data_IF_483725212396
#
_entry.id   IF_483725212396
#
_cell.length_a   1.000
_cell.length_b   1.000
_cell.length_c   1.000
_cell.angle_alpha   90.00
_cell.angle_beta   90.00
_cell.angle_gamma   90.00
#
_symmetry.space_group_name_H-M   'P 1'
#
loop_
_entity.id
_entity.type
_entity.pdbx_description
1 polymer ?
#
# COMPACT_ATOMS: atom_id res chain seq x y z
N UNK A 1 -17.86 29.32 35.21
CA UNK A 1 -16.79 27.81 35.15
C UNK A 1 -16.98 27.02 33.85
N UNK A 2 -16.20 26.68 33.29
CA UNK A 2 -16.07 25.61 31.91
C UNK A 2 -15.88 24.43 32.67
N UNK A 3 -16.25 22.70 32.80
CA UNK A 3 -15.44 22.11 33.15
C UNK A 3 -14.05 21.90 32.03
N UNK A 4 -13.39 21.42 32.64
CA UNK A 4 -11.87 21.35 31.39
C UNK A 4 -11.75 19.61 30.71
N UNK A 5 -12.05 20.12 29.17
CA UNK A 5 -11.82 19.48 28.53
C UNK A 5 -11.02 18.26 28.74
N UNK A 6 -9.41 18.44 28.87
CA UNK A 6 -8.20 17.77 28.99
C UNK A 6 -8.93 16.71 29.92
N UNK A 7 -9.38 16.86 31.12
CA UNK A 7 -10.00 15.60 32.10
C UNK A 7 -10.56 14.68 31.33
N UNK A 8 -11.65 14.83 30.32
CA UNK A 8 -12.51 13.65 29.87
C UNK A 8 -11.50 13.02 28.74
N UNK A 9 -10.46 13.25 28.43
CA UNK A 9 -9.76 12.72 27.28
C UNK A 9 -8.87 12.10 28.42
N UNK A 10 -8.60 12.23 29.62
CA UNK A 10 -7.76 11.45 30.09
C UNK A 10 -8.21 10.29 30.76
N UNK A 11 -9.75 10.51 31.48
CA UNK A 11 -10.04 9.69 32.15
C UNK A 11 -10.61 8.16 31.63
N UNK A 12 -11.56 8.58 30.31
CA UNK A 12 -11.73 7.96 28.95
C UNK A 12 -10.46 7.05 28.72
N UNK A 13 -9.61 7.43 28.26
CA UNK A 13 -8.08 7.05 28.06
C UNK A 13 -7.89 6.03 28.77
N UNK A 14 -7.68 6.51 30.39
CA UNK A 14 -7.48 5.35 32.01
C UNK A 14 -8.34 3.94 31.77
N UNK A 15 -9.84 4.27 31.79
CA UNK A 15 -10.55 3.38 31.93
C UNK A 15 -10.96 2.30 30.72
N UNK A 16 -10.62 2.83 29.41
CA UNK A 16 -9.96 1.52 28.30
C UNK A 16 -8.93 0.97 28.93
N UNK A 17 -7.78 1.55 29.43
CA UNK A 17 -6.86 0.60 29.45
C UNK A 17 -6.92 -0.27 30.72
N UNK A 18 -7.99 -0.29 31.86
CA UNK A 18 -8.25 -1.26 33.02
C UNK A 18 -9.37 -2.70 32.01
N UNK A 19 -9.95 -1.56 30.55
CA UNK A 19 -10.87 -3.28 30.12
C UNK A 19 -10.06 -4.13 29.38
N UNK A 20 -8.81 -3.65 28.63
CA UNK A 20 -7.77 -4.60 27.87
C UNK A 20 -6.38 -4.94 28.51
N UNK A 21 -6.62 -5.41 29.96
CA UNK A 21 -4.88 -5.43 30.37
C UNK A 21 -3.80 -6.54 29.75
N UNK A 22 -4.52 -7.22 28.83
CA UNK A 22 -3.30 -7.73 27.84
C UNK A 22 -2.45 -7.07 26.75
N UNK A 23 -3.18 -5.82 26.78
CA UNK A 23 -2.24 -5.14 25.41
C UNK A 23 -1.09 -4.43 25.99
N UNK A 24 -0.34 -4.39 27.35
CA UNK A 24 0.78 -4.36 27.38
C UNK A 24 1.57 -5.12 27.23
N UNK A 25 0.94 -6.80 27.53
CA UNK A 25 1.86 -7.78 27.20
C UNK A 25 2.18 -8.04 25.93
N UNK A 26 1.32 -7.34 24.99
CA UNK A 26 1.48 -7.85 23.52
C UNK A 26 2.92 -6.78 22.98
N UNK A 27 3.39 -5.83 23.53
CA UNK A 27 4.70 -5.39 23.20
C UNK A 27 5.91 -5.64 24.09
N UNK A 28 5.32 -7.18 25.01
CA UNK A 28 6.48 -6.95 25.54
C UNK A 28 7.78 -7.83 25.18
N UNK A 29 9.46 -8.00 25.39
CA UNK A 29 10.42 -8.49 25.30
C UNK A 29 10.61 -9.72 25.55
N UNK A 30 9.29 -10.36 26.66
CA UNK A 30 9.21 -12.04 26.47
C UNK A 30 8.50 -12.33 25.54
N UNK A 31 8.86 -13.27 24.52
CA UNK A 31 8.17 -14.02 23.83
C UNK A 31 6.76 -14.96 24.36
N UNK A 32 7.01 -15.36 25.25
CA UNK A 32 5.93 -16.28 26.15
C UNK A 32 5.01 -15.18 26.50
N UNK A 33 4.91 -14.30 26.80
CA UNK A 33 4.22 -13.18 26.97
C UNK A 33 3.48 -12.51 26.37
N UNK A 34 3.94 -12.06 25.31
CA UNK A 34 3.42 -12.09 23.80
C UNK A 34 2.61 -13.36 23.23
N UNK A 35 2.75 -14.21 23.16
CA UNK A 35 2.12 -15.47 22.84
C UNK A 35 1.12 -15.49 23.88
N UNK A 36 0.93 -15.46 24.86
CA UNK A 36 0.00 -15.92 26.36
C UNK A 36 -1.15 -14.42 25.60
N UNK A 37 -0.79 -13.38 25.36
CA UNK A 37 -1.08 -12.12 24.74
C UNK A 37 -1.97 -12.12 24.11
N UNK A 38 -1.49 -12.83 22.55
CA UNK A 38 -2.61 -12.75 21.29
C UNK A 38 -3.10 -13.68 21.51
N UNK A 39 -3.14 -15.01 22.24
CA UNK A 39 -4.37 -15.84 22.67
C UNK A 39 -5.22 -15.35 23.14
N UNK A 40 -5.30 -14.59 24.81
CA UNK A 40 -5.75 -13.57 25.14
C UNK A 40 -6.58 -13.07 24.52
N UNK A 41 -6.03 -12.17 23.43
CA UNK A 41 -6.84 -10.94 22.23
C UNK A 41 -7.78 -12.01 21.62
N UNK A 42 -7.24 -12.98 21.05
CA UNK A 42 -8.66 -13.79 20.07
C UNK A 42 -9.67 -14.14 20.83
N UNK A 43 -9.57 -14.40 22.14
CA UNK A 43 -10.55 -14.74 22.95
C UNK A 43 -11.36 -13.83 23.29
N UNK A 44 -10.73 -12.46 23.68
CA UNK A 44 -11.27 -10.92 23.76
C UNK A 44 -12.45 -10.79 22.08
N UNK A 45 -11.27 -11.10 20.92
CA UNK A 45 -12.53 -10.43 19.72
C UNK A 45 -12.90 -11.44 19.88
N UNK A 46 -13.35 -12.85 20.07
CA UNK A 46 -14.34 -13.92 19.79
C UNK A 46 -15.56 -14.01 20.38
N UNK A 47 -15.16 -13.39 21.71
CA UNK A 47 -16.24 -12.58 22.64
C UNK A 47 -17.16 -11.51 22.29
N UNK A 48 -16.57 -10.28 21.39
CA UNK A 48 -16.88 -9.28 20.86
C UNK A 48 -17.83 -9.60 19.83
N UNK A 49 -18.05 -11.08 18.84
CA UNK A 49 -18.70 -11.00 18.10
C UNK A 49 -20.44 -11.41 18.59
N UNK A 50 -20.79 -11.86 20.00
CA UNK A 50 -21.89 -12.02 21.05
C UNK A 50 -22.15 -10.52 21.93
N UNK A 51 -21.31 -9.35 21.49
CA UNK A 51 -21.61 -8.37 22.77
C UNK A 51 -22.20 -7.46 21.97
N UNK A 52 -22.84 -6.80 22.95
CA UNK A 52 -23.97 -5.75 22.50
C UNK A 52 -23.24 -4.22 22.52
N UNK A 53 -22.23 -4.40 23.00
CA UNK A 53 -21.23 -3.20 22.96
C UNK A 53 -19.94 -3.65 21.80
N UNK A 54 -20.38 -3.05 20.51
CA UNK A 54 -19.01 -3.46 18.94
C UNK A 54 -18.17 -2.65 19.62
N UNK A 55 -16.63 -2.87 19.18
CA UNK A 55 -15.70 -2.32 19.17
C UNK A 55 -15.39 -1.06 18.60
N UNK A 56 -15.09 0.13 19.57
CA UNK A 56 -14.93 1.54 19.14
C UNK A 56 -13.56 1.28 17.82
N UNK A 57 -13.58 2.75 16.78
CA UNK A 57 -12.00 2.98 16.87
C UNK A 57 -11.00 3.24 17.53
N UNK A 58 -11.23 3.70 18.74
CA UNK A 58 -10.51 3.88 19.98
C UNK A 58 -9.79 2.51 20.38
N UNK A 59 -10.36 1.42 20.33
CA UNK A 59 -10.29 0.21 20.75
C UNK A 59 -9.47 -0.05 19.80
N UNK A 60 -9.77 -0.65 18.71
CA UNK A 60 -9.33 -1.09 17.52
C UNK A 60 -7.57 -0.14 17.25
N UNK A 61 -7.81 0.90 17.14
CA UNK A 61 -6.42 1.86 17.20
C UNK A 61 -5.44 1.09 18.20
N UNK A 62 -5.65 1.43 19.38
CA UNK A 62 -5.58 0.63 20.70
C UNK A 62 -4.82 -0.69 20.49
N UNK A 63 -5.67 -1.31 20.25
CA UNK A 63 -5.07 -3.01 19.78
C UNK A 63 -4.04 -2.83 18.78
N UNK A 64 -3.87 -2.40 17.43
CA UNK A 64 -3.63 -2.28 16.54
C UNK A 64 -1.71 -1.68 16.63
N UNK A 65 -2.11 -0.72 17.68
CA UNK A 65 -0.38 -0.54 17.53
C UNK A 65 -0.04 -1.49 18.82
N UNK A 66 -0.52 -2.14 19.42
CA UNK A 66 0.24 -2.98 20.19
C UNK A 66 0.24 -4.16 19.42
N UNK A 67 -0.43 -4.49 18.26
CA UNK A 67 0.39 -5.51 17.91
C UNK A 67 1.30 -4.85 16.84
N UNK A 68 1.44 -4.26 16.17
CA UNK A 68 2.41 -3.51 15.36
C UNK A 68 3.69 -3.76 16.56
N UNK A 69 3.74 -3.19 17.52
CA UNK A 69 5.07 -3.78 18.46
C UNK A 69 4.96 -5.19 18.85
N UNK A 70 3.98 -5.86 19.10
CA UNK A 70 4.33 -7.58 18.91
C UNK A 70 4.82 -7.81 17.66
N UNK A 71 5.04 -7.41 16.57
CA UNK A 71 6.13 -8.02 15.25
C UNK A 71 7.09 -7.20 15.47
N UNK A 72 7.00 -5.97 16.10
CA UNK A 72 8.27 -5.13 16.37
C UNK A 72 9.60 -6.22 16.60
N UNK A 73 8.80 -6.56 17.88
CA UNK A 73 9.81 -7.48 18.90
C UNK A 73 10.36 -8.76 18.11
N UNK A 74 9.51 -8.96 17.23
CA UNK A 74 9.90 -10.62 16.52
C UNK A 74 10.97 -10.41 15.51
N UNK A 75 11.91 -10.73 15.67
CA UNK A 75 13.21 -10.77 14.77
C UNK A 75 13.63 -11.90 13.98
N UNK A 76 12.67 -13.25 14.10
CA UNK A 76 13.25 -14.70 13.42
C UNK A 76 12.31 -14.38 12.14
N UNK A 77 12.39 -14.92 11.01
CA UNK A 77 11.68 -14.79 9.86
C UNK A 77 10.24 -15.63 9.68
N UNK A 78 10.75 -16.93 10.47
CA UNK A 78 9.41 -18.04 10.38
C UNK A 78 8.38 -17.49 11.21
N UNK A 79 8.94 -17.32 12.38
CA UNK A 79 8.03 -16.27 13.55
C UNK A 79 7.46 -15.11 12.69
N UNK A 80 8.14 -14.30 12.15
CA UNK A 80 7.40 -12.98 11.64
C UNK A 80 6.47 -13.65 10.68
N UNK A 81 6.58 -14.29 9.34
CA UNK A 81 5.78 -14.97 8.89
C UNK A 81 4.57 -15.48 9.53
N UNK A 82 4.80 -16.44 10.03
CA UNK A 82 3.38 -16.71 11.01
C UNK A 82 2.69 -15.66 11.75
N UNK A 83 3.55 -14.58 12.54
CA UNK A 83 2.92 -13.88 12.99
C UNK A 83 1.93 -13.23 11.77
N UNK A 84 2.41 -12.34 10.86
CA UNK A 84 1.42 -11.31 9.86
C UNK A 84 0.50 -11.87 9.39
N UNK A 85 0.83 -13.84 9.38
CA UNK A 85 -0.87 -14.18 9.02
C UNK A 85 -1.57 -14.79 9.92
N UNK A 86 -1.45 -14.80 11.93
CA UNK A 86 -1.95 -14.84 12.49
C UNK A 86 -2.73 -13.19 12.44
N UNK A 87 -2.05 -12.43 12.01
CA UNK A 87 -2.58 -11.03 12.21
C UNK A 87 -3.59 -10.86 11.31
N UNK A 88 -3.38 -11.13 10.19
CA UNK A 88 -4.17 -10.79 8.94
C UNK A 88 -5.85 -11.40 9.24
N UNK A 89 -5.89 -12.46 9.79
CA UNK A 89 -6.91 -13.33 9.96
C UNK A 89 -7.50 -12.71 11.28
N UNK A 90 -7.08 -12.12 12.10
CA UNK A 90 -8.05 -11.57 13.47
C UNK A 90 -9.29 -10.94 13.09
N UNK A 91 -9.12 -9.67 11.47
CA UNK A 91 -10.61 -9.63 11.55
C UNK A 91 -12.02 -10.48 11.23
N UNK A 92 -11.46 -11.81 11.16
CA UNK A 92 -12.52 -13.12 10.85
C UNK A 92 -13.67 -13.05 12.49
N UNK A 93 -12.64 -12.70 13.46
CA UNK A 93 -13.39 -13.47 14.85
C UNK A 93 -14.21 -12.37 15.08
N UNK A 94 -14.46 -10.76 14.78
CA UNK A 94 -15.29 -9.90 14.58
C UNK A 94 -16.82 -10.20 14.47
N UNK A 95 -17.60 -9.52 14.59
CA UNK A 95 -18.98 -9.47 13.79
C UNK A 95 -18.70 -8.21 12.62
N UNK A 96 -19.59 -8.65 11.43
CA UNK A 96 -19.17 -7.91 10.39
C UNK A 96 -19.18 -6.46 10.31
N UNK A 97 -20.22 -5.69 10.77
CA UNK A 97 -19.59 -4.21 10.58
C UNK A 97 -18.51 -3.54 12.15
N UNK A 98 -17.79 -4.41 12.41
CA UNK A 98 -16.61 -3.78 12.98
C UNK A 98 -15.05 -4.35 12.22
N UNK A 99 -15.54 -5.31 11.11
CA UNK A 99 -14.42 -5.45 10.49
C UNK A 99 -13.66 -4.23 9.10
N UNK A 100 -14.53 -2.89 8.80
CA UNK A 100 -13.54 -1.95 8.37
C UNK A 100 -13.54 -1.41 9.16
N UNK A 101 -13.84 -0.97 10.65
CA UNK A 101 -13.09 -0.34 11.68
C UNK A 101 -11.92 -0.67 11.89
N UNK A 102 -11.87 -2.19 12.53
CA UNK A 102 -10.74 -2.80 12.30
C UNK A 102 -9.46 -2.38 11.11
N UNK A 103 -9.93 -2.45 10.00
CA UNK A 103 -9.26 -2.73 8.49
C UNK A 103 -8.65 -0.92 8.62
N UNK A 104 -9.55 -0.28 8.89
CA UNK A 104 -9.38 1.49 8.98
C UNK A 104 -8.27 2.01 10.42
N UNK A 105 -8.28 1.09 11.20
CA UNK A 105 -7.89 1.36 12.09
C UNK A 105 -5.90 0.64 11.91
N UNK A 106 -5.79 -0.28 11.31
CA UNK A 106 -5.31 -0.96 10.67
C UNK A 106 -4.29 0.13 10.09
N UNK A 107 -4.64 0.48 8.55
CA UNK A 107 -3.52 1.63 7.58
C UNK A 107 -3.71 2.83 8.64
N UNK A 108 -4.27 3.25 9.79
CA UNK A 108 -3.89 4.30 10.52
C UNK A 108 -3.01 4.13 11.29
N UNK A 109 -2.64 2.63 11.78
CA UNK A 109 -1.37 2.44 12.56
C UNK A 109 -0.29 2.19 11.62
N UNK A 110 -0.26 1.77 10.32
CA UNK A 110 0.70 1.57 9.62
C UNK A 110 0.99 3.25 8.77
N UNK A 111 -0.06 3.77 8.99
CA UNK A 111 0.51 5.26 8.20
C UNK A 111 0.83 6.13 8.92
N UNK A 112 0.66 6.44 10.60
CA UNK A 112 1.31 7.19 11.30
C UNK A 112 3.16 6.43 11.95
N UNK A 113 3.38 4.87 11.82
CA UNK A 113 4.77 4.83 11.78
C UNK A 113 5.66 4.80 10.46
N UNK A 114 5.22 4.65 9.69
CA UNK A 114 5.76 4.29 8.41
C UNK A 114 7.24 4.43 7.90
N UNK A 115 6.97 6.18 8.14
CA UNK A 115 7.94 7.17 8.01
C UNK A 115 9.48 7.64 9.26
N UNK A 116 8.85 7.47 10.72
CA UNK A 116 9.24 7.63 11.35
C UNK A 116 9.08 6.86 12.69
N UNK A 117 8.45 5.45 12.47
CA UNK A 117 8.48 4.33 13.22
C UNK A 117 9.38 3.24 12.72
N UNK A 118 9.36 3.24 11.01
CA UNK A 118 9.74 1.54 10.77
C UNK A 118 11.16 2.37 10.33
N UNK A 119 12.64 1.63 10.89
CA UNK A 119 13.89 1.25 10.07
C UNK A 119 13.85 0.54 9.00
N UNK A 120 14.87 0.63 8.28
CA UNK A 120 15.12 -0.11 7.05
C UNK A 120 15.35 -1.20 7.31
N UNK A 121 15.83 -1.65 8.72
CA UNK A 121 16.44 -3.21 8.51
C UNK A 121 15.12 -3.90 9.40
N UNK A 122 14.18 -3.13 9.66
CA UNK A 122 12.58 -3.58 10.26
C UNK A 122 11.32 -3.83 9.28
N UNK A 123 11.65 -2.85 8.12
CA UNK A 123 10.59 -2.68 7.01
C UNK A 123 10.03 -3.61 6.32
N UNK A 124 11.07 -5.27 5.85
CA UNK A 124 10.62 -5.98 5.08
C UNK A 124 9.29 -7.26 5.81
N UNK A 125 9.58 -6.71 7.45
CA UNK A 125 8.29 -7.80 7.82
C UNK A 125 6.92 -6.85 7.92
N UNK A 126 7.10 -5.57 7.74
CA UNK A 126 6.03 -4.62 7.69
C UNK A 126 5.53 -4.73 6.74
N UNK A 127 5.65 -4.41 5.22
CA UNK A 127 5.62 -4.70 3.87
C UNK A 127 4.43 -6.56 3.90
N UNK A 128 4.99 -7.10 4.15
CA UNK A 128 4.61 -8.66 4.69
C UNK A 128 3.72 -8.37 5.68
N UNK A 129 3.27 -8.01 6.65
CA UNK A 129 1.75 -7.73 7.16
C UNK A 129 1.13 -7.17 6.27
N UNK A 130 1.15 -5.71 5.69
CA UNK A 130 0.40 -4.88 4.79
C UNK A 130 -0.15 -6.15 3.97
N UNK A 131 0.95 -6.36 2.98
CA UNK A 131 0.36 -7.80 1.82
C UNK A 131 -0.56 -8.89 2.74
N UNK A 132 -0.26 -9.56 3.90
CA UNK A 132 -0.88 -10.56 4.50
C UNK A 132 -2.18 -9.50 5.04
N UNK A 133 -2.54 -8.30 5.48
CA UNK A 133 -3.80 -8.30 5.97
C UNK A 133 -4.44 -7.74 4.17
N UNK A 134 -4.17 -7.37 3.26
CA UNK A 134 -4.73 -6.77 2.19
C UNK A 134 -5.31 -7.93 1.27
N UNK A 135 -4.45 -8.82 1.45
CA UNK A 135 -5.07 -10.40 0.62
C UNK A 135 -6.11 -11.02 1.83
N UNK A 136 -6.12 -10.73 2.91
CA UNK A 136 -7.08 -11.40 3.97
C UNK A 136 -8.17 -9.99 3.55
N UNK A 137 -8.07 -8.98 3.23
CA UNK A 137 -9.61 -8.10 3.27
C UNK A 137 -10.15 -8.66 1.34
N UNK A 138 -8.83 -8.56 0.98
CA UNK A 138 -9.58 -9.06 -1.06
C UNK A 138 -10.39 -10.43 -0.60
N UNK A 139 -9.95 -11.05 -0.19
CA UNK A 139 -10.41 -12.61 0.45
C UNK A 139 -11.83 -12.63 1.02
N UNK A 140 -12.10 -11.49 1.39
CA UNK A 140 -13.51 -11.54 2.33
C UNK A 140 -14.55 -11.53 1.93
N UNK A 141 -14.95 -10.85 0.54
CA UNK A 141 -16.15 -10.39 -0.65
C UNK A 141 -16.43 -12.24 -0.85
N UNK A 142 -15.20 -13.22 -1.02
CA UNK A 142 -15.38 -13.87 -1.58
C UNK A 142 -15.98 -15.27 -0.62
N UNK A 143 -15.71 -14.49 0.61
CA UNK A 143 -16.20 -15.63 1.86
C UNK A 143 -17.76 -15.49 1.96
N UNK A 144 -18.12 -14.82 1.41
CA UNK A 144 -19.18 -14.16 1.57
C UNK A 144 -20.17 -13.76 0.33
N UNK A 145 -20.25 -14.78 -0.82
CA UNK A 145 -20.42 -14.55 -2.45
C UNK A 145 -20.40 -13.47 -3.23
N UNK A 146 -19.35 -12.47 -2.61
CA UNK A 146 -19.32 -10.96 -2.82
C UNK A 146 -20.92 -10.31 -2.88
N UNK A 147 -21.47 -10.53 -2.25
CA UNK A 147 -22.69 -9.25 -1.80
C UNK A 147 -22.00 -7.67 -1.13
N UNK A 148 -22.83 -7.31 -1.60
CA UNK A 148 -22.27 -5.74 -1.55
C UNK A 148 -21.83 -5.13 -0.44
N UNK A 149 -22.37 -5.26 0.87
CA UNK A 149 -21.86 -5.04 2.14
C UNK A 149 -20.81 -5.18 2.42
N UNK A 150 -20.01 -6.29 1.92
CA UNK A 150 -18.77 -7.11 2.02
C UNK A 150 -17.83 -6.44 0.85
N UNK A 151 -18.03 -6.39 -0.08
CA UNK A 151 -17.07 -5.27 -1.27
C UNK A 151 -16.99 -3.98 -1.26
N UNK A 152 -18.31 -3.25 -0.16
CA UNK A 152 -18.39 -2.05 0.33
C UNK A 152 -17.49 -1.77 1.10
N UNK A 153 -17.09 -2.74 2.53
CA UNK A 153 -16.61 -3.15 3.73
C UNK A 153 -14.59 -3.18 3.06
N UNK A 154 -14.95 -3.47 2.04
CA UNK A 154 -13.11 -3.14 1.36
C UNK A 154 -12.47 -1.62 0.74
N UNK A 155 -14.07 -1.95 -0.56
CA UNK A 155 -13.49 -0.60 -1.04
C UNK A 155 -13.77 0.89 -0.38
N UNK A 156 -14.21 0.86 0.72
CA UNK A 156 -14.35 1.98 1.52
C UNK A 156 -12.83 2.05 2.09
N UNK A 157 -12.36 0.90 2.55
CA UNK A 157 -11.50 0.83 3.56
C UNK A 157 -10.06 1.48 2.44
N UNK A 158 -10.14 0.97 1.40
CA UNK A 158 -9.11 1.12 0.38
C UNK A 158 -9.06 2.70 -0.48
N UNK A 159 -10.42 3.27 -0.44
CA UNK A 159 -10.82 4.41 -0.78
C UNK A 159 -10.25 5.69 0.54
N UNK A 160 -10.76 5.14 1.01
CA UNK A 160 -10.36 5.96 2.58
C UNK A 160 -8.60 6.21 2.73
N UNK A 161 -7.76 4.86 2.71
CA UNK A 161 -6.56 5.16 2.81
C UNK A 161 -5.61 4.79 1.49
N UNK A 162 -5.15 3.37 1.49
CA UNK A 162 -3.96 3.68 0.20
C UNK A 162 -4.40 4.01 -0.97
N UNK A 163 -5.93 4.49 -1.35
CA UNK A 163 -5.96 4.89 -2.41
C UNK A 163 -7.38 6.10 -2.24
N UNK A 164 -6.73 7.02 -1.58
CA UNK A 164 -7.01 8.65 -1.67
C UNK A 164 -6.58 9.04 -2.52
N UNK A 165 -7.65 9.72 -2.79
CA UNK A 165 -6.96 10.98 -4.50
C UNK A 165 -6.39 11.91 -3.82
N UNK A 166 -6.63 12.85 -2.43
CA UNK A 166 -6.12 14.07 -2.28
C UNK A 166 -4.64 14.17 -2.55
N UNK A 167 -3.81 13.30 -2.06
CA UNK A 167 -2.58 12.84 -2.01
C UNK A 167 -2.12 13.38 -0.87
N UNK A 168 -2.58 13.42 0.17
CA UNK A 168 -2.20 14.20 1.72
C UNK A 168 -1.59 12.96 2.30
N UNK A 169 -0.13 13.05 1.91
CA UNK A 169 1.01 12.80 2.68
C UNK A 169 1.19 12.70 3.91
N UNK A 170 0.44 13.63 4.82
CA UNK A 170 0.67 13.62 6.37
C UNK A 170 -0.33 12.18 6.74
N UNK A 171 -1.62 12.27 5.97
CA UNK A 171 -2.74 10.95 6.08
C UNK A 171 -2.03 9.54 6.54
N UNK A 172 -1.25 9.02 4.59
CA UNK A 172 -1.08 8.14 3.94
C UNK A 172 0.19 8.68 3.40
N UNK A 173 1.33 7.75 4.23
CA UNK A 173 2.88 8.12 3.55
C UNK A 173 2.96 7.63 2.42
N UNK A 174 3.26 8.14 1.26
CA UNK A 174 3.83 7.77 -0.41
C UNK A 174 4.53 6.18 -0.53
N UNK A 175 5.11 5.72 0.31
CA UNK A 175 5.44 4.41 0.72
C UNK A 175 4.56 3.40 0.76
N UNK A 176 3.69 3.96 1.98
CA UNK A 176 2.65 2.47 1.82
C UNK A 176 1.97 2.50 0.71
N UNK A 177 1.56 3.86 0.21
CA UNK A 177 0.53 3.92 -1.41
C UNK A 177 1.33 3.34 -1.78
N UNK A 178 2.48 3.15 -2.64
CA UNK A 178 3.12 2.47 -3.29
C UNK A 178 3.46 0.77 -3.15
N UNK A 179 3.50 0.80 -2.20
CA UNK A 179 3.45 -0.94 -1.33
C UNK A 179 2.44 -1.42 -1.72
N UNK A 180 1.31 -0.97 -1.84
CA UNK A 180 -0.33 -0.98 -2.04
C UNK A 180 -0.56 -1.47 -3.55
N UNK A 181 -0.04 -0.49 -4.52
CA UNK A 181 -0.09 -0.59 -5.63
C UNK A 181 0.92 -1.70 -6.34
N UNK A 182 1.95 -1.95 -5.65
CA UNK A 182 2.79 -2.88 -5.76
C UNK A 182 2.33 -4.37 -6.09
N UNK A 183 1.04 -4.18 -5.14
CA UNK A 183 0.49 -5.52 -4.88
C UNK A 183 -0.49 -5.98 -4.73
N UNK A 184 -1.63 -4.92 -5.40
CA UNK A 184 -3.37 -5.12 -5.22
C UNK A 184 -3.41 -6.46 -6.40
N UNK A 185 -3.07 -6.24 -7.62
CA UNK A 185 -3.28 -7.52 -8.29
C UNK A 185 -2.89 -8.52 -8.02
N UNK A 186 -1.66 -9.23 -7.67
CA UNK A 186 -1.71 -10.13 -6.76
C UNK A 186 -2.25 -10.88 -5.70
N UNK A 187 -2.53 -9.61 -5.17
CA UNK A 187 -3.48 -10.39 -3.86
C UNK A 187 -4.92 -10.21 -3.92
N UNK A 188 -5.33 -9.53 -5.41
CA UNK A 188 -6.47 -10.19 -5.98
C UNK A 188 -6.66 -11.62 -6.96
N UNK A 189 -5.44 -11.83 -7.22
CA UNK A 189 -5.06 -13.23 -8.36
C UNK A 189 -5.29 -14.44 -6.92
N UNK A 190 -4.39 -13.44 -5.51
CA UNK A 190 -4.06 -14.93 -4.42
C UNK A 190 -5.36 -14.96 -3.90
N UNK A 191 -6.34 -13.77 -3.96
CA UNK A 191 -7.94 -13.98 -3.60
C UNK A 191 -8.49 -15.47 -4.58
N UNK A 192 -8.31 -15.23 -5.44
CA UNK A 192 -8.74 -16.27 -6.69
C UNK A 192 -9.69 -15.04 -7.37
N UNK A 193 -10.01 -13.86 -6.99
CA UNK A 193 -11.02 -12.69 -7.50
C UNK A 193 -11.08 -12.44 -8.62
N UNK A 194 -9.97 -12.75 -9.51
CA UNK A 194 -9.54 -12.42 -11.03
C UNK A 194 -10.38 -13.25 -11.70
N UNK A 195 -10.05 -14.96 -11.23
CA UNK A 195 -10.43 -16.24 -11.75
C UNK A 195 -11.66 -16.42 -11.62
N UNK A 196 -12.50 -15.24 -10.51
CA UNK A 196 -14.20 -16.20 -10.10
C UNK A 196 -14.46 -14.87 -10.80
N UNK A 197 -14.09 -13.80 -11.23
CA UNK A 197 -14.71 -12.33 -11.76
C UNK A 197 -14.75 -13.27 -13.90
N UNK A 198 -13.83 -13.68 -14.13
CA UNK A 198 -13.46 -14.13 -15.47
C UNK A 198 -14.53 -15.22 -15.65
N UNK A 199 -15.23 -16.39 -14.73
CA UNK A 199 -15.97 -17.30 -14.58
C UNK A 199 -17.51 -16.71 -14.68
N UNK A 200 -17.40 -15.40 -13.87
CA UNK A 200 -18.79 -14.56 -13.66
C UNK A 200 -19.08 -13.86 -15.46
N UNK A 201 -18.02 -13.56 -15.99
CA UNK A 201 -18.17 -13.47 -17.49
C UNK A 201 -18.21 -13.98 -18.91
N UNK A 202 -17.67 -15.68 -18.48
CA UNK A 202 -18.31 -17.04 -19.19
C UNK A 202 -19.86 -17.05 -19.13
N UNK A 203 -20.04 -16.97 -17.29
CA UNK A 203 -21.66 -17.39 -17.70
C UNK A 203 -23.04 -16.40 -18.11
N UNK A 204 -21.90 -14.85 -18.50
CA UNK A 204 -23.08 -13.89 -18.77
C UNK A 204 -23.27 -13.80 -20.33
N UNK A 205 -21.65 -14.86 -21.18
CA UNK A 205 -22.08 -14.55 -21.98
C UNK A 205 -22.30 -15.98 -22.67
N UNK A 206 -22.53 -16.64 -21.77
CA UNK A 206 -23.48 -18.52 -22.25
C UNK A 206 -25.43 -17.68 -21.85
N UNK A 207 -25.32 -16.91 -21.40
CA UNK A 207 -27.09 -16.60 -21.16
C UNK A 207 -27.65 -15.55 -22.19
N UNK A 208 -27.41 -16.57 -23.85
CA UNK A 208 -27.87 -15.67 -25.43
C UNK A 208 -29.12 -15.37 -24.99
N UNK A 209 -29.17 -14.07 -24.95
CA UNK A 209 -30.56 -13.18 -24.99
C UNK A 209 -31.83 -13.74 -24.38
N UNK A 210 -31.79 -14.43 -23.19
CA UNK A 210 -32.96 -14.55 -21.92
C UNK A 210 -32.93 -13.32 -20.92
N UNK A 211 -33.79 -12.68 -21.11
CA UNK A 211 -33.81 -11.57 -20.00
C UNK A 211 -34.61 -12.24 -18.43
N UNK A 212 -33.78 -13.09 -18.14
CA UNK A 212 -33.57 -13.27 -16.18
C UNK A 212 -32.62 -12.26 -15.76
N UNK A 213 -33.87 -11.74 -14.54
CA UNK A 213 -32.98 -10.64 -13.61
C UNK A 213 -32.40 -11.71 -12.81
N UNK A 214 -30.81 -12.64 -12.50
CA UNK A 214 -30.86 -13.05 -11.61
C UNK A 214 -29.63 -12.58 -10.91
N UNK A 215 -30.07 -12.08 -9.65
CA UNK A 215 -29.95 -10.31 -8.81
C UNK A 215 -27.93 -11.17 -8.34
N UNK A 216 -27.41 -11.59 -8.80
CA UNK A 216 -26.08 -12.67 -7.86
C UNK A 216 -24.93 -13.42 -9.28
N UNK A 217 -25.24 -12.93 -10.38
CA UNK A 217 -24.74 -13.58 -11.88
C UNK A 217 -23.41 -12.85 -11.75
N UNK A 218 -22.78 -11.88 -11.51
CA UNK A 218 -21.51 -10.76 -11.59
C UNK A 218 -20.85 -10.12 -10.62
N UNK A 219 -20.92 -10.64 -9.35
CA UNK A 219 -20.38 -10.21 -8.04
C UNK A 219 -18.59 -10.12 -7.67
N UNK A 220 -18.24 -10.83 -8.28
CA UNK A 220 -16.80 -11.31 -8.37
C UNK A 220 -16.77 -9.58 -9.40
N UNK A 221 -17.18 -9.91 -10.77
CA UNK A 221 -17.03 -9.28 -11.91
C UNK A 221 -16.76 -7.59 -11.13
N UNK A 222 -18.08 -7.15 -10.88
CA UNK A 222 -18.32 -6.33 -9.73
C UNK A 222 -17.21 -5.54 -8.82
N UNK A 223 -16.79 -6.74 -7.92
CA UNK A 223 -16.11 -6.27 -6.83
C UNK A 223 -14.15 -6.33 -7.32
N UNK A 224 -14.20 -6.62 -8.80
CA UNK A 224 -12.74 -6.47 -9.57
C UNK A 224 -13.16 -5.31 -9.99
N UNK A 225 -13.88 -4.77 -10.70
CA UNK A 225 -14.09 -3.61 -11.26
C UNK A 225 -13.78 -2.04 -10.39
N UNK A 226 -15.00 -2.86 -9.01
CA UNK A 226 -14.84 -1.67 -7.88
C UNK A 226 -13.24 -1.22 -7.59
N UNK A 227 -12.48 -2.16 -7.50
CA UNK A 227 -11.45 -1.97 -6.85
C UNK A 227 -9.94 -1.36 -8.25
N UNK A 228 -10.77 -1.86 -9.32
CA UNK A 228 -9.96 -1.19 -10.89
C UNK A 228 -10.06 0.84 -10.59
N UNK A 229 -11.62 0.78 -10.32
CA UNK A 229 -12.30 2.52 -10.64
C UNK A 229 -10.93 3.00 -9.57
N UNK A 230 -10.98 2.52 -8.29
CA UNK A 230 -10.24 3.21 -6.94
C UNK A 230 -8.76 3.28 -7.79
N UNK A 231 -7.67 2.38 -8.37
CA UNK A 231 -6.69 2.30 -9.21
C UNK A 231 -6.60 3.29 -9.87
N UNK A 232 -7.61 3.20 -10.65
CA UNK A 232 -7.54 4.32 -11.73
C UNK A 232 -7.60 5.91 -11.55
N UNK A 233 -8.23 6.01 -10.36
CA UNK A 233 -8.59 7.17 -10.16
C UNK A 233 -7.43 7.91 -9.04
N UNK A 234 -6.41 6.99 -9.02
CA UNK A 234 -4.65 7.23 -8.38
C UNK A 234 -3.81 7.73 -9.77
N UNK A 235 -4.08 7.91 -11.02
CA UNK A 235 -4.08 7.85 -12.25
C UNK A 235 -4.14 9.83 -12.43
N UNK A 236 -4.63 10.27 -11.49
CA UNK A 236 -5.44 11.82 -10.99
C UNK A 236 -4.67 12.38 -9.75
N UNK A 237 -3.77 11.22 -9.34
CA UNK A 237 -3.45 11.91 -7.68
C UNK A 237 -2.14 12.91 -8.00
N UNK A 238 -2.34 14.06 -7.08
CA UNK A 238 -1.11 15.11 -7.54
C UNK A 238 0.20 14.34 -6.86
N UNK A 239 0.41 13.65 -6.33
CA UNK A 239 2.10 12.65 -6.26
C UNK A 239 2.29 12.18 -7.52
N UNK A 240 3.40 12.30 -7.69
CA UNK A 240 4.30 11.88 -9.22
C UNK A 240 4.18 10.41 -9.04
N UNK A 241 4.72 9.66 -8.53
CA UNK A 241 5.62 8.51 -7.98
C UNK A 241 4.21 7.49 -8.03
N UNK A 242 2.82 7.82 -7.31
CA UNK A 242 1.65 7.56 -6.96
C UNK A 242 1.03 7.48 -8.42
N UNK A 243 0.75 8.43 -9.07
CA UNK A 243 0.14 8.24 -10.28
C UNK A 243 1.16 7.51 -11.50
N UNK A 244 1.95 7.34 -11.53
CA UNK A 244 3.19 6.60 -12.28
C UNK A 244 2.81 5.12 -12.06
N UNK A 245 3.19 5.01 -10.58
CA UNK A 245 2.90 3.74 -10.22
C UNK A 245 1.66 3.21 -10.45
N UNK A 246 0.38 3.77 -10.13
CA UNK A 246 -1.28 3.66 -10.26
C UNK A 246 -1.29 3.37 -12.19
N UNK A 247 -0.53 3.65 -12.76
CA UNK A 247 -0.65 3.76 -14.31
C UNK A 247 -0.02 2.05 -14.66
N UNK A 248 0.96 2.04 -14.15
CA UNK A 248 1.91 0.46 -14.19
C UNK A 248 0.98 -0.57 -13.73
N UNK A 249 0.48 -0.53 -12.58
CA UNK A 249 -0.25 -1.48 -12.26
C UNK A 249 -1.83 -1.38 -12.52
N UNK A 250 -2.41 -0.39 -13.22
CA UNK A 250 -3.67 -0.73 -13.96
C UNK A 250 -3.89 -1.01 -15.34
N UNK A 251 -2.41 -1.27 -15.91
CA UNK A 251 -1.87 -1.98 -17.41
C UNK A 251 -1.65 -3.28 -17.16
N UNK A 252 -1.55 -3.75 -15.97
CA UNK A 252 -1.00 -5.02 -15.68
C UNK A 252 -2.27 -6.39 -16.53
N UNK A 253 -1.65 -7.33 -17.11
CA UNK A 253 -2.05 -7.88 -18.26
C UNK A 253 -3.50 -9.01 -17.40
N UNK A 254 -3.00 -9.21 -16.17
CA UNK A 254 -4.41 -10.14 -15.68
C UNK A 254 -5.59 -9.48 -15.25
N UNK A 255 -5.66 -8.26 -15.58
CA UNK A 255 -7.03 -7.49 -15.23
C UNK A 255 -8.08 -7.57 -16.23
N UNK A 256 -9.10 -7.89 -16.51
CA UNK A 256 -10.39 -8.15 -17.22
C UNK A 256 -10.51 -6.76 -18.53
N UNK A 257 -10.10 -5.81 -17.84
CA UNK A 257 -10.03 -4.63 -18.81
C UNK A 257 -8.74 -4.52 -20.28
N UNK A 258 -8.05 -5.29 -19.85
CA UNK A 258 -6.61 -5.56 -20.55
C UNK A 258 -6.59 -6.73 -21.35
N UNK A 259 -7.37 -7.74 -21.29
CA UNK A 259 -7.18 -9.17 -21.94
C UNK A 259 -6.99 -8.87 -23.48
N UNK A 260 -7.28 -8.27 -24.16
CA UNK A 260 -7.58 -7.34 -25.32
C UNK A 260 -6.04 -7.08 -26.48
N UNK A 261 -4.99 -7.27 -25.70
CA UNK A 261 -3.78 -6.84 -26.59
C UNK A 261 -3.16 -7.94 -26.73
N UNK A 262 -3.72 -9.76 -26.29
CA UNK A 262 -3.00 -10.79 -27.07
C UNK A 262 -3.33 -11.02 -28.56
N UNK A 263 -4.95 -10.88 -28.86
CA UNK A 263 -5.25 -11.38 -30.72
C UNK A 263 -4.53 -10.10 -31.55
N UNK A 264 -3.81 -9.23 -31.55
CA UNK A 264 -3.12 -8.71 -32.22
C UNK A 264 -1.43 -8.59 -31.88
N UNK A 265 -0.91 -9.12 -31.40
CA UNK A 265 0.86 -9.20 -31.39
C UNK A 265 1.01 -10.48 -31.90
N UNK A 266 0.57 -11.84 -32.15
CA UNK A 266 0.43 -12.86 -33.16
C UNK A 266 0.31 -12.81 -34.64
N UNK A 267 0.09 -11.95 -35.39
CA UNK A 267 -0.67 -12.05 -37.08
C UNK A 267 1.04 -11.40 -37.83
N UNK A 268 1.93 -10.86 -37.28
CA UNK A 268 2.78 -10.03 -38.11
C UNK A 268 4.12 -10.36 -38.16
N UNK A 269 4.42 -12.17 -37.84
CA UNK A 269 6.02 -12.36 -38.01
C UNK A 269 5.95 -13.79 -39.04
N UNK A 270 5.32 -13.52 -40.57
CA UNK A 270 4.95 -14.87 -41.24
C UNK A 270 4.92 -13.94 -42.43
N UNK A 271 6.24 -13.03 -43.28
CA UNK A 271 6.62 -13.02 -44.32
C UNK A 271 7.47 -12.67 -44.86
N UNK A 272 8.94 -13.15 -44.84
CA UNK A 272 9.97 -12.48 -45.72
C UNK A 272 11.05 -13.94 -45.67
N UNK A 273 11.17 -14.57 -46.20
CA UNK A 273 12.02 -15.60 -46.75
C UNK A 273 12.23 -16.04 -48.08
N UNK A 274 13.01 -15.36 -49.08
CA UNK A 274 14.06 -15.72 -50.10
C UNK A 274 14.75 -14.48 -50.80
N UNK A 275 16.02 -15.46 -51.54
CA UNK A 275 17.24 -15.26 -52.22
C UNK A 275 17.64 -13.33 -51.83
N UNK A 276 18.75 -13.07 -51.53
CA UNK A 276 19.67 -12.21 -52.67
C UNK A 276 21.19 -13.25 -52.80
N UNK A 277 21.70 -13.76 -54.07
CA UNK A 277 23.22 -14.41 -53.45
C UNK A 277 24.24 -13.70 -53.83
N UNK A 278 25.37 -13.57 -52.77
CA UNK A 278 26.63 -12.80 -52.75
C UNK A 278 27.30 -13.60 -54.39
N UNK A 279 27.65 -11.90 -55.02
CA UNK A 279 29.27 -12.41 -55.41
C UNK A 279 30.25 -11.16 -55.96
N UNK A 280 30.72 -10.40 -55.09
CA UNK A 280 32.13 -9.35 -55.62
C UNK A 280 32.33 -9.56 -57.29
N UNK A 281 32.79 -8.33 -57.75
CA UNK A 281 34.40 -7.97 -58.39
C UNK A 281 33.95 -6.24 -58.44
N UNK A 282 35.31 -5.64 -58.90
CA UNK A 282 35.42 -4.83 -59.67
C UNK A 282 35.67 -2.86 -59.82
N UNK A 283 36.85 -2.35 -58.62
CA UNK A 283 37.49 -1.79 -59.39
C UNK A 283 37.18 -0.23 -59.82
N UNK A 284 37.77 0.96 -58.89
CA UNK A 284 38.82 1.82 -58.83
C UNK A 284 38.22 3.23 -59.46
N UNK A 285 39.23 4.28 -59.06
CA UNK A 285 39.45 5.26 -60.11
C UNK A 285 38.92 6.61 -59.74
N UNK A 286 39.31 7.30 -58.92
CA UNK A 286 39.10 9.03 -58.90
C UNK A 286 38.43 10.28 -58.49
N UNK A 287 38.30 10.67 -57.92
CA UNK A 287 38.29 12.45 -57.63
C UNK A 287 37.25 13.27 -58.86
N UNK A 288 36.39 13.83 -57.88
CA UNK A 288 36.71 15.46 -57.66
C UNK A 288 36.26 16.21 -56.55
N UNK A 289 36.58 17.70 -56.07
CA UNK A 289 35.90 18.28 -55.27
C UNK A 289 35.17 19.54 -55.80
N UNK A 290 33.77 20.31 -54.86
CA UNK A 290 33.25 21.53 -55.09
C UNK A 290 32.66 21.82 -53.60
N UNK A 291 33.39 22.95 -53.28
CA UNK A 291 33.51 23.82 -52.07
C UNK A 291 31.58 24.39 -51.46
N UNK A 292 31.11 24.55 -50.63
CA UNK A 292 30.21 25.54 -50.29
C UNK A 292 30.19 25.81 -48.60
N UNK A 293 30.93 26.49 -48.62
CA UNK A 293 31.56 27.38 -47.43
C UNK A 293 30.61 27.82 -45.91
N UNK A 294 31.36 27.87 -45.28
CA UNK A 294 30.64 28.73 -43.64
C UNK A 294 29.63 28.61 -42.94
N UNK A 295 29.43 29.00 -41.73
CA UNK A 295 30.54 29.84 -40.87
C UNK A 295 30.78 28.85 -40.03
N UNK A 296 31.70 28.98 -39.16
CA UNK A 296 32.37 28.74 -37.70
C UNK A 296 31.25 29.40 -36.77
N UNK A 297 31.29 28.93 -35.41
CA UNK A 297 31.89 28.82 -34.38
C UNK A 297 33.17 30.17 -33.71
N UNK A 298 32.50 30.47 -32.92
CA UNK A 298 33.71 30.83 -31.35
C UNK A 298 32.50 31.31 -30.70
N UNK A 299 32.86 31.54 -29.01
CA UNK A 299 33.80 30.49 -28.04
C UNK A 299 34.50 32.34 -28.05
N UNK A 300 35.75 32.45 -26.87
CA UNK A 300 35.80 31.55 -25.66
C UNK A 300 36.33 32.80 -24.75
N UNK A 301 36.17 32.13 -23.59
CA UNK A 301 37.11 32.74 -22.32
C UNK A 301 37.13 34.34 -21.79
N UNK A 302 37.80 34.64 -20.72
CA UNK A 302 38.45 33.93 -19.32
C UNK A 302 38.79 35.17 -18.64
N UNK A 303 38.83 35.43 -17.35
CA UNK A 303 39.10 35.64 -16.12
C UNK A 303 38.32 35.99 -15.09
N UNK A 304 38.70 35.43 -13.74
CA UNK A 304 39.98 36.11 -12.49
C UNK A 304 40.30 37.49 -12.73
N UNK A 305 40.03 37.71 -11.24
CA UNK A 305 40.80 38.57 -10.44
C UNK A 305 39.96 38.63 -8.83
N UNK A 306 40.31 38.12 -7.86
CA UNK A 306 41.50 39.06 -6.95
C UNK A 306 40.99 41.07 -6.69
N UNK A 307 41.50 41.10 -5.84
CA UNK A 307 41.60 40.98 -3.85
C UNK A 307 40.71 41.10 -3.15
N UNK A 308 41.17 40.79 -1.82
CA UNK A 308 41.28 40.82 -0.37
C UNK A 308 40.49 43.16 -0.12
N UNK A 309 40.78 43.13 1.16
CA UNK A 309 40.97 42.41 2.49
C UNK A 309 40.07 43.51 3.54
N UNK A 310 40.38 42.83 5.03
CA UNK A 310 40.16 43.15 6.46
C UNK A 310 38.49 44.34 6.54
N UNK A 311 38.30 44.93 7.94
CA UNK A 311 37.80 43.68 9.02
C UNK A 311 37.37 45.16 10.25
N UNK A 312 36.60 44.98 10.96
CA UNK A 312 37.58 43.56 12.45
C UNK A 312 35.73 44.16 13.65
N UNK A 313 36.20 43.33 14.52
CA UNK A 313 35.58 43.92 15.89
C UNK A 313 34.08 43.22 16.34
N UNK A 314 33.24 42.76 17.51
CA UNK A 314 33.92 42.99 18.80
C UNK A 314 33.05 42.04 19.84
N UNK A 315 33.31 41.03 21.17
CA UNK A 315 32.52 41.18 22.32
C UNK A 315 31.64 40.05 22.67
N UNK A 316 32.48 39.45 23.22
CA UNK A 316 32.37 38.86 24.73
C UNK A 316 31.87 37.75 24.82
N UNK A 317 31.45 36.64 25.74
CA UNK A 317 30.75 35.84 27.13
C UNK A 317 29.61 35.72 26.84
N UNK A 318 29.10 34.61 27.59
CA UNK A 318 29.32 34.35 28.71
C UNK A 318 28.77 33.00 29.54
N UNK A 319 29.69 32.19 29.83
CA UNK A 319 29.14 31.32 31.05
C UNK A 319 28.23 30.20 31.16
N UNK A 320 28.64 29.06 32.05
CA UNK A 320 28.29 28.24 32.90
C UNK A 320 26.92 27.08 32.80
N UNK A 321 27.29 26.19 33.13
CA UNK A 321 26.95 25.06 33.60
C UNK A 321 24.94 24.51 33.88
N UNK A 322 24.80 23.47 33.18
CA UNK A 322 23.47 23.01 33.90
C UNK A 322 24.09 21.59 34.93
N UNK A 323 24.07 21.45 36.41
CA UNK A 323 24.08 20.17 36.90
C UNK A 323 22.49 19.69 36.65
N UNK A 324 22.45 18.29 37.18
CA UNK A 324 21.36 17.44 37.90
C UNK A 324 20.51 17.97 38.81
N UNK A 325 19.28 17.25 39.32
CA UNK A 325 18.36 17.39 40.23
C UNK A 325 17.12 15.93 40.36
N UNK A 326 17.64 15.78 41.49
CA UNK A 326 17.00 14.46 41.40
C UNK A 326 16.67 14.93 43.22
N UNK A 327 14.83 14.73 43.05
CA UNK A 327 13.95 14.23 43.75
C UNK A 327 12.54 14.36 42.89
#
# INVERSE_FOLDING_TARGET
>A
MAPSTTQSLSSSRAETTKSMPFIKNLASSDRKLRTASLSSLESFLRSKRTSSRPLSQIDCLKLWKSLFFALWMTDRPLPQQSLCSSLSSLHSLLPPPSVPVWWSSFFAVMSAEWTTGIDVLRMNKFLLLVRRVLGSMLSYPKSRAYGPESCDAVTQVLREWPFETEGDLRKVPVGLRLHVLDIWVDELENAGALRDADADADQEAGKGNQEEEEEGGGGAAEFVRMIGELAEGLKRCPVKAVRERAKEAWEDERLPWNEKTKDEEEEDDDDDDDDDEEMVEGGNVQREATSKKRKQKKGVAEKMDLVDDEDDDDGDDNDNTWGGFDD
#
